data_IF_432935804905
#
_entry.id   IF_432935804905
#
_cell.length_a   1.000
_cell.length_b   1.000
_cell.length_c   1.000
_cell.angle_alpha   90.00
_cell.angle_beta   90.00
_cell.angle_gamma   90.00
#
_symmetry.space_group_name_H-M   'P 1'
#
loop_
_entity.id
_entity.type
_entity.pdbx_description
1 polymer ?
#
# COMPACT_ATOMS: atom_id res chain seq x y z
N UNK A 1 -22.16 -14.58 30.02
CA UNK A 1 -21.29 -14.50 28.56
C UNK A 1 -20.77 -14.27 28.69
N UNK A 2 -19.18 -15.15 28.59
CA UNK A 2 -17.77 -14.71 28.82
C UNK A 2 -17.49 -13.48 27.31
N UNK A 3 -16.61 -12.59 27.54
CA UNK A 3 -16.23 -12.11 26.21
C UNK A 3 -14.52 -13.13 26.10
N UNK A 4 -14.98 -13.30 24.96
CA UNK A 4 -14.05 -14.38 23.78
C UNK A 4 -12.64 -13.96 23.86
N UNK A 5 -11.67 -13.82 24.62
CA UNK A 5 -10.49 -13.88 24.56
C UNK A 5 -9.67 -13.84 23.22
N UNK A 6 -9.22 -12.79 22.30
CA UNK A 6 -8.36 -12.59 21.14
C UNK A 6 -7.24 -13.53 21.59
N UNK A 7 -7.18 -14.31 20.53
CA UNK A 7 -6.08 -14.78 20.27
C UNK A 7 -4.92 -14.45 20.09
N UNK A 8 -3.65 -14.45 20.99
CA UNK A 8 -2.24 -14.09 21.25
C UNK A 8 -1.39 -14.27 19.93
N UNK A 9 -1.65 -13.33 19.09
CA UNK A 9 -0.24 -13.32 18.20
C UNK A 9 -0.87 -11.54 16.99
N UNK A 10 -0.83 -10.68 17.94
CA UNK A 10 -1.27 -9.20 17.65
C UNK A 10 0.19 -8.91 18.32
N UNK A 11 1.36 -7.65 18.11
CA UNK A 11 1.63 -7.00 18.85
C UNK A 11 0.75 -5.90 19.37
N UNK A 12 -0.22 -5.83 19.94
CA UNK A 12 -1.16 -4.96 20.07
C UNK A 12 -1.51 -3.94 21.02
N UNK A 13 -0.95 -3.24 20.91
CA UNK A 13 -0.45 -1.78 21.59
C UNK A 13 -1.16 -0.64 20.99
N UNK A 14 -1.70 -0.82 19.55
CA UNK A 14 -2.18 0.81 19.69
C UNK A 14 -3.71 0.70 18.71
N UNK A 15 -4.56 0.03 19.30
CA UNK A 15 -5.52 -0.05 18.81
C UNK A 15 -6.88 0.96 20.09
N UNK A 16 -7.37 1.86 19.54
CA UNK A 16 -8.37 2.27 20.38
C UNK A 16 -9.45 1.63 20.92
N UNK A 17 -9.79 1.84 22.26
CA UNK A 17 -11.09 0.95 22.29
C UNK A 17 -12.31 1.39 21.41
N UNK A 18 -12.74 2.46 21.07
CA UNK A 18 -13.36 2.60 20.24
C UNK A 18 -13.48 1.98 18.65
N UNK A 19 -12.19 2.03 18.28
CA UNK A 19 -11.77 1.24 17.17
C UNK A 19 -12.63 -0.36 17.20
N UNK A 20 -11.89 -0.92 18.69
CA UNK A 20 -11.96 -2.10 18.92
C UNK A 20 -13.40 -2.48 18.58
N UNK A 21 -14.32 -1.34 19.69
CA UNK A 21 -15.91 -1.67 19.44
C UNK A 21 -16.81 -1.86 18.18
N UNK A 22 -16.29 -0.89 17.51
CA UNK A 22 -16.42 -0.60 16.19
C UNK A 22 -16.08 -2.19 15.37
N UNK A 23 -15.05 -2.70 15.32
CA UNK A 23 -14.54 -4.21 14.79
C UNK A 23 -15.74 -5.13 15.26
N UNK A 24 -15.91 -5.04 16.55
CA UNK A 24 -16.86 -6.21 16.87
C UNK A 24 -18.14 -6.25 16.67
N UNK A 25 -18.59 -5.25 15.62
CA UNK A 25 -20.08 -4.80 15.12
C UNK A 25 -19.40 -5.26 13.43
N UNK A 26 -18.75 -5.39 13.11
CA UNK A 26 -18.04 -5.62 11.52
C UNK A 26 -18.22 -6.97 11.30
N UNK A 27 -18.79 -7.18 9.81
CA UNK A 27 -18.23 -8.22 9.51
C UNK A 27 -16.79 -8.89 9.53
N UNK A 28 -16.26 -9.58 10.58
CA UNK A 28 -15.04 -10.22 10.33
C UNK A 28 -14.87 -11.47 9.84
N UNK A 29 -13.44 -11.90 9.29
CA UNK A 29 -13.26 -13.17 8.23
C UNK A 29 -11.55 -13.32 9.29
N UNK A 30 -10.86 -14.83 8.46
CA UNK A 30 -9.71 -15.11 8.56
C UNK A 30 -8.99 -14.94 7.64
N UNK A 31 -8.18 -14.57 7.59
CA UNK A 31 -7.13 -14.43 6.02
C UNK A 31 -6.70 -16.42 6.04
N UNK A 32 -6.01 -16.24 4.49
CA UNK A 32 -5.05 -17.50 4.58
C UNK A 32 -4.23 -17.86 5.37
N UNK A 33 -3.59 -16.59 5.77
CA UNK A 33 -2.34 -16.64 7.08
C UNK A 33 -2.81 -16.65 8.28
N UNK A 34 -4.09 -17.00 8.67
CA UNK A 34 -4.21 -16.90 10.03
C UNK A 34 -5.13 -15.40 11.01
N UNK A 35 -4.89 -14.52 10.19
CA UNK A 35 -4.87 -12.89 10.58
C UNK A 35 -6.28 -12.68 10.31
N UNK A 36 -7.19 -12.05 11.57
CA UNK A 36 -8.14 -11.48 11.62
C UNK A 36 -8.68 -10.02 10.57
N UNK A 37 -9.22 -10.19 9.71
CA UNK A 37 -9.77 -8.76 8.78
C UNK A 37 -11.15 -8.90 9.06
N UNK A 38 -11.52 -7.37 9.24
CA UNK A 38 -12.82 -6.86 8.92
C UNK A 38 -13.10 -5.77 8.05
N UNK A 39 -14.85 -6.27 7.11
CA UNK A 39 -15.08 -5.47 6.13
C UNK A 39 -15.74 -3.96 6.80
N UNK A 40 -14.64 -2.60 6.38
CA UNK A 40 -15.30 -1.60 6.80
C UNK A 40 -15.59 -0.92 5.20
N UNK A 41 -16.64 -0.13 4.82
CA UNK A 41 -16.97 0.75 3.48
C UNK A 41 -16.85 0.16 2.46
N UNK A 42 -17.13 -1.57 2.51
CA UNK A 42 -16.73 -2.26 1.27
C UNK A 42 -15.49 -3.04 1.50
N UNK A 43 -14.70 -2.69 2.04
CA UNK A 43 -13.02 -3.31 1.65
C UNK A 43 -12.42 -3.80 2.96
N UNK A 44 -12.06 -4.77 3.05
CA UNK A 44 -11.48 -5.64 3.80
C UNK A 44 -9.96 -5.25 4.61
N UNK A 45 -9.87 -5.18 6.05
CA UNK A 45 -8.78 -4.55 6.31
C UNK A 45 -8.51 -4.96 7.30
N UNK A 46 -7.19 -5.85 8.13
CA UNK A 46 -6.30 -5.77 8.91
C UNK A 46 -6.53 -4.75 9.99
N UNK A 47 -7.16 -4.98 11.55
CA UNK A 47 -7.49 -4.20 12.46
C UNK A 47 -6.53 -3.09 12.71
N UNK A 48 -4.93 -3.03 12.74
CA UNK A 48 -4.14 -2.36 12.54
C UNK A 48 -4.61 -1.01 11.65
N UNK A 49 -4.37 -1.58 10.36
CA UNK A 49 -4.92 -0.76 8.97
C UNK A 49 -6.10 0.40 9.52
N UNK A 50 -7.15 -0.41 10.29
CA UNK A 50 -8.18 -0.08 10.27
C UNK A 50 -8.47 1.49 11.22
N UNK A 51 -7.61 1.25 12.36
CA UNK A 51 -7.15 1.98 12.77
C UNK A 51 -6.99 3.17 12.62
N UNK A 52 -6.32 2.88 11.60
CA UNK A 52 -5.01 3.62 10.44
C UNK A 52 -6.03 4.61 9.61
N UNK A 53 -6.85 4.14 9.12
CA UNK A 53 -8.05 4.39 7.90
C UNK A 53 -9.66 5.22 9.29
N UNK A 54 -9.22 4.91 10.01
CA UNK A 54 -10.29 6.00 11.57
C UNK A 54 -9.72 7.02 11.07
N UNK A 55 -8.18 6.96 11.71
CA UNK A 55 -7.71 8.17 12.01
C UNK A 55 -7.20 9.39 10.91
N UNK A 56 -7.07 8.72 10.06
CA UNK A 56 -7.21 9.53 8.76
C UNK A 56 -8.43 10.45 8.53
N UNK A 57 -9.51 9.59 8.23
CA UNK A 57 -11.05 9.99 8.39
C UNK A 57 -11.23 11.14 9.08
N UNK A 58 -10.55 11.37 10.14
CA UNK A 58 -11.66 12.37 11.49
C UNK A 58 -9.99 13.41 11.69
N UNK A 59 -8.91 13.06 11.53
CA UNK A 59 -8.06 13.98 11.76
C UNK A 59 -7.29 14.83 10.51
N UNK A 60 -7.00 14.20 9.36
CA UNK A 60 -6.22 14.42 8.49
C UNK A 60 -6.88 15.68 7.95
N UNK A 61 -5.73 16.71 8.25
CA UNK A 61 -5.79 18.12 7.15
C UNK A 61 -5.55 18.25 6.21
N UNK A 62 -5.88 18.41 4.87
CA UNK A 62 -4.99 18.14 3.37
C UNK A 62 -5.02 20.04 3.01
N UNK A 63 -3.56 20.02 2.92
CA UNK A 63 -3.35 21.01 2.36
C UNK A 63 -3.18 20.76 0.76
N UNK A 64 -3.06 22.48 0.07
CA UNK A 64 -3.70 22.29 -1.25
C UNK A 64 -2.26 22.12 -2.27
N UNK A 65 -1.28 21.97 -1.35
CA UNK A 65 0.25 21.96 -1.62
C UNK A 65 0.21 20.12 -1.43
N UNK A 66 0.00 19.65 -0.77
CA UNK A 66 -0.30 18.25 -0.60
C UNK A 66 0.07 17.19 -1.73
N UNK A 67 0.94 16.25 -2.11
CA UNK A 67 0.84 15.15 -3.10
C UNK A 67 0.95 13.63 -3.04
N UNK A 68 -0.41 13.27 -2.93
CA UNK A 68 -1.03 12.30 -2.22
C UNK A 68 -0.53 10.82 -3.07
N UNK A 69 0.76 9.91 -2.88
CA UNK A 69 0.68 8.70 -3.75
C UNK A 69 0.16 7.31 -3.25
N UNK A 70 -0.84 7.35 -4.00
CA UNK A 70 -1.73 6.44 -3.48
C UNK A 70 -1.43 4.82 -4.56
N UNK A 71 -1.66 3.64 -3.87
CA UNK A 71 -1.32 2.47 -4.88
C UNK A 71 -1.83 1.46 -3.74
N UNK A 72 -2.55 0.26 -4.52
CA UNK A 72 -2.82 -1.15 -4.15
C UNK A 72 -1.02 -1.77 -3.49
N UNK A 73 -1.28 -1.96 -2.37
CA UNK A 73 0.26 -2.85 -1.92
C UNK A 73 0.74 -3.87 -2.95
N UNK A 74 2.00 -3.24 -2.77
CA UNK A 74 3.01 -4.41 -3.67
C UNK A 74 2.82 -3.60 -5.06
N UNK A 75 2.38 -2.78 -5.73
CA UNK A 75 2.18 -1.78 -7.12
C UNK A 75 3.61 -0.91 -7.66
N UNK A 76 4.47 -0.82 -6.70
CA UNK A 76 5.74 -0.02 -6.99
C UNK A 76 5.76 0.88 -6.39
N UNK A 77 5.16 1.25 -5.17
CA UNK A 77 5.30 2.60 -4.53
C UNK A 77 6.44 3.40 -4.19
N UNK A 78 7.57 2.35 -4.26
CA UNK A 78 8.88 2.94 -4.01
C UNK A 78 9.70 3.45 -5.67
N UNK A 79 9.20 2.97 -6.39
CA UNK A 79 9.82 3.94 -7.58
C UNK A 79 9.35 5.04 -7.92
N UNK A 80 7.84 5.19 -7.41
CA UNK A 80 6.53 6.30 -7.66
C UNK A 80 7.05 7.29 -6.57
N UNK A 81 7.15 7.10 -5.62
CA UNK A 81 8.05 7.70 -4.44
C UNK A 81 9.41 8.45 -5.04
N UNK A 82 10.61 7.62 -5.75
CA UNK A 82 11.46 8.10 -5.99
C UNK A 82 11.83 9.13 -6.95
N UNK A 83 10.38 8.74 -7.90
CA UNK A 83 10.35 9.44 -9.26
C UNK A 83 9.71 10.89 -8.79
N UNK A 84 8.97 10.79 -7.91
CA UNK A 84 7.95 12.14 -7.61
C UNK A 84 9.20 13.00 -6.75
N UNK A 85 9.81 12.28 -5.98
CA UNK A 85 10.88 13.39 -5.28
C UNK A 85 11.59 13.88 -6.08
N UNK A 86 12.48 13.38 -7.30
CA UNK A 86 13.55 13.41 -8.07
C UNK A 86 12.46 14.68 -9.41
N UNK A 87 11.55 14.75 -9.25
CA UNK A 87 10.99 15.90 -10.75
C UNK A 87 11.04 17.03 -9.23
N UNK A 88 10.63 16.38 -7.68
CA UNK A 88 10.73 17.62 -6.75
C UNK A 88 12.13 18.73 -6.76
N UNK A 89 12.92 17.85 -6.54
CA UNK A 89 14.22 18.34 -6.49
C UNK A 89 14.26 19.00 -7.53
N UNK A 90 14.04 18.18 -9.07
CA UNK A 90 14.86 18.81 -9.98
C UNK A 90 14.05 20.69 -10.09
N UNK A 91 12.94 20.62 -9.59
CA UNK A 91 12.07 22.44 -10.02
C UNK A 91 12.83 23.10 -8.87
N UNK A 92 13.46 23.02 -7.90
CA UNK A 92 14.53 23.66 -7.39
C UNK A 92 15.81 24.17 -7.72
N UNK A 93 16.15 24.15 -8.74
CA UNK A 93 17.01 24.46 -9.39
C UNK A 93 18.67 24.45 -8.80
N UNK A 94 18.96 23.22 -8.50
CA UNK A 94 20.30 22.95 -7.84
C UNK A 94 21.26 22.77 -8.87
N UNK A 95 22.44 23.91 -8.44
CA UNK A 95 23.28 23.88 -9.42
C UNK A 95 24.28 22.62 -9.76
N UNK A 96 24.31 21.39 -8.45
CA UNK A 96 24.85 20.05 -8.70
C UNK A 96 23.87 18.92 -8.02
N UNK A 97 24.34 18.23 -9.64
CA UNK A 97 23.72 16.74 -8.90
C UNK A 97 24.11 16.23 -7.86
N UNK A 98 25.20 16.11 -7.52
CA UNK A 98 26.12 15.27 -6.81
C UNK A 98 25.03 15.60 -5.08
N UNK A 99 24.42 16.51 -4.95
CA UNK A 99 23.67 16.79 -3.49
C UNK A 99 22.20 16.19 -3.84
N UNK A 100 21.84 15.39 -4.65
CA UNK A 100 20.48 14.68 -4.63
C UNK A 100 19.93 14.02 -3.33
N UNK A 101 18.93 14.11 -2.91
CA UNK A 101 18.35 13.42 -1.41
C UNK A 101 18.22 11.74 -1.68
N UNK A 102 17.80 11.20 -2.80
CA UNK A 102 17.91 9.79 -3.41
C UNK A 102 19.31 8.87 -2.85
N UNK A 103 20.64 9.95 -3.33
CA UNK A 103 21.88 9.08 -2.85
C UNK A 103 21.91 8.76 -1.99
N UNK A 104 21.35 9.26 -0.56
CA UNK A 104 21.62 8.97 0.84
C UNK A 104 20.66 8.51 1.03
N UNK A 105 19.36 9.34 0.99
CA UNK A 105 18.53 8.55 1.88
C UNK A 105 17.03 7.66 1.40
N UNK A 106 17.15 6.80 1.85
CA UNK A 106 15.18 6.20 1.42
C UNK A 106 14.33 6.92 0.70
N UNK A 107 13.67 6.55 -0.07
CA UNK A 107 12.69 7.66 -1.11
C UNK A 107 11.22 7.65 0.29
N UNK A 108 11.09 6.56 1.48
CA UNK A 108 10.60 6.30 2.25
C UNK A 108 10.67 7.49 3.31
N UNK A 109 11.97 8.06 3.65
CA UNK A 109 12.16 9.07 4.38
C UNK A 109 12.14 10.28 4.30
N UNK A 110 12.44 11.03 2.58
CA UNK A 110 12.80 12.25 2.18
C UNK A 110 11.02 12.68 1.71
N UNK A 111 11.90 13.92 3.37
CA UNK A 111 10.66 15.29 3.47
C UNK A 111 11.07 15.96 2.52
N UNK A 112 9.99 16.43 1.83
CA UNK A 112 10.24 18.43 1.30
C UNK A 112 9.48 19.35 2.13
N UNK A 113 10.69 20.32 2.17
CA UNK A 113 9.90 21.34 3.29
C UNK A 113 8.83 22.16 2.34
N UNK A 114 8.68 22.28 1.12
CA UNK A 114 7.93 22.98 0.37
C UNK A 114 6.28 22.25 -0.11
N UNK A 115 6.49 21.16 -0.03
CA UNK A 115 5.59 20.50 -0.11
C UNK A 115 4.95 18.88 0.38
N UNK A 116 4.49 18.64 0.91
CA UNK A 116 4.10 16.67 1.81
C UNK A 116 3.77 16.23 0.84
N UNK A 117 4.71 15.21 1.06
CA UNK A 117 4.99 14.61 -0.22
C UNK A 117 4.11 12.92 0.96
N UNK A 118 3.35 12.68 0.55
CA UNK A 118 2.23 11.64 1.49
C UNK A 118 1.87 9.84 0.57
N UNK A 119 2.05 8.94 1.17
CA UNK A 119 1.93 7.80 0.31
C UNK A 119 1.13 6.93 1.35
N UNK A 120 0.16 6.21 0.78
CA UNK A 120 -0.87 5.21 1.43
C UNK A 120 -1.46 4.46 0.36
N UNK A 121 -1.76 3.10 1.15
CA UNK A 121 -2.45 2.04 0.65
C UNK A 121 -4.06 1.75 0.70
N UNK A 122 -4.51 3.05 1.19
CA UNK A 122 -5.61 3.59 1.23
C UNK A 122 -6.56 3.22 0.05
N UNK A 123 -7.63 2.96 -0.09
CA UNK A 123 -8.48 2.41 -0.96
C UNK A 123 -9.04 4.11 -1.58
N UNK A 124 -9.27 4.34 -2.48
CA UNK A 124 -9.79 5.91 -2.79
C UNK A 124 -11.24 6.70 -2.22
N UNK A 125 -12.14 5.09 -2.60
CA UNK A 125 -13.40 5.59 -1.76
C UNK A 125 -13.09 6.05 0.05
N UNK A 126 -12.28 5.50 0.70
CA UNK A 126 -12.18 5.51 2.03
C UNK A 126 -11.14 6.96 2.10
N UNK A 127 -10.67 7.57 1.04
CA UNK A 127 -10.05 8.84 1.56
C UNK A 127 -11.33 10.01 0.76
N UNK A 128 -11.99 9.62 -0.39
CA UNK A 128 -12.67 10.74 -1.14
C UNK A 128 -13.24 11.80 -0.28
N UNK A 129 -14.20 11.40 0.68
CA UNK A 129 -14.78 12.57 1.48
C UNK A 129 -14.08 12.99 2.49
N UNK A 130 -12.98 12.72 2.85
CA UNK A 130 -11.44 13.92 3.24
C UNK A 130 -11.16 14.81 2.61
N UNK A 131 -10.75 14.44 1.53
CA UNK A 131 -10.04 15.12 0.07
C UNK A 131 -10.62 15.57 -0.56
N UNK A 132 -12.70 15.99 -0.94
CA UNK A 132 -12.83 16.30 -1.32
C UNK A 132 -13.55 18.00 -1.39
N UNK A 133 -12.79 18.58 -0.75
CA UNK A 133 -12.96 19.97 -0.27
C UNK A 133 -11.46 20.83 -0.92
N UNK A 134 -10.48 19.26 -0.63
CA UNK A 134 -8.99 20.17 -0.97
C UNK A 134 -8.42 20.16 -2.35
N UNK A 135 -7.64 21.13 -2.76
CA UNK A 135 -6.84 21.00 -4.15
C UNK A 135 -5.62 20.51 -3.90
N UNK A 136 -5.82 19.03 -3.17
CA UNK A 136 -4.56 18.49 -2.99
C UNK A 136 -4.64 17.21 -4.40
N UNK A 137 -2.82 17.14 -4.88
CA UNK A 137 -2.87 15.90 -5.83
C UNK A 137 -2.74 14.66 -5.51
N UNK A 138 -3.83 13.55 -6.19
CA UNK A 138 -3.56 12.32 -6.00
C UNK A 138 -2.85 11.81 -7.10
N UNK A 139 -2.15 10.51 -6.93
CA UNK A 139 -1.19 10.04 -8.18
C UNK A 139 -1.58 8.60 -7.79
N UNK A 140 -2.16 8.01 -8.39
CA UNK A 140 -2.36 6.44 -7.96
C UNK A 140 -1.94 5.74 -9.25
N UNK A 141 -1.23 4.62 -8.39
CA UNK A 141 -0.12 4.08 -9.63
C UNK A 141 -1.32 2.40 -9.61
N UNK A 142 -1.63 1.99 -10.43
CA UNK A 142 -2.35 0.16 -11.00
C UNK A 142 -1.01 -0.51 -11.08
N UNK A 143 -1.52 -1.60 -11.33
CA UNK A 143 -0.49 -2.76 -11.64
C UNK A 143 -1.45 -3.70 -11.75
N UNK A 144 -1.29 -4.29 -12.89
CA UNK A 144 -2.23 -6.25 -13.23
C UNK A 144 -2.11 -6.34 -11.96
N UNK A 145 -3.40 -7.43 -11.86
CA UNK A 145 -3.71 -8.15 -11.12
C UNK A 145 -2.74 -9.35 -10.30
N UNK A 146 -2.87 -9.74 -11.50
CA UNK A 146 -2.42 -11.07 -11.41
C UNK A 146 -0.71 -11.35 -11.05
N UNK A 147 -0.23 -9.90 -11.23
CA UNK A 147 1.26 -9.66 -11.25
C UNK A 147 1.24 -9.47 -9.45
N UNK A 148 0.32 -8.03 -9.27
CA UNK A 148 0.11 -7.67 -7.90
C UNK A 148 -0.21 -9.14 -7.09
N UNK A 149 -1.05 -10.00 -6.88
CA UNK A 149 -1.21 -11.31 -6.94
C UNK A 149 -0.17 -12.11 -6.05
N UNK A 150 0.57 -12.13 -7.26
CA UNK A 150 1.63 -12.99 -7.61
C UNK A 150 3.26 -12.05 -6.37
N UNK A 151 3.27 -10.86 -6.81
CA UNK A 151 4.01 -10.23 -5.29
C UNK A 151 3.65 -10.16 -4.16
N UNK A 152 2.29 -10.00 -4.21
CA UNK A 152 1.74 -10.51 -2.46
C UNK A 152 2.10 -12.16 -1.71
N UNK A 153 1.83 -13.17 -2.57
CA UNK A 153 1.69 -14.45 -2.20
C UNK A 153 3.30 -14.86 -2.29
N UNK A 154 4.41 -14.42 -3.15
CA UNK A 154 5.44 -14.59 -2.90
C UNK A 154 6.48 -13.81 -2.20
N UNK A 155 5.70 -12.89 -1.33
CA UNK A 155 6.67 -12.44 0.10
C UNK A 155 6.81 -13.26 1.14
N UNK A 156 6.04 -14.25 0.77
CA UNK A 156 6.44 -15.37 1.59
C UNK A 156 7.58 -16.65 1.13
N UNK A 157 7.90 -16.73 0.11
CA UNK A 157 8.83 -17.48 -1.12
C UNK A 157 10.15 -16.89 -1.12
N UNK A 158 10.02 -14.99 -1.64
CA UNK A 158 11.43 -15.04 -2.22
C UNK A 158 12.24 -13.79 -0.67
N UNK A 159 12.18 -14.95 0.31
CA UNK A 159 13.18 -14.11 1.35
C UNK A 159 14.42 -15.45 0.90
N UNK A 160 14.32 -16.13 0.36
CA UNK A 160 15.16 -16.94 0.13
C UNK A 160 16.15 -16.26 -1.20
N UNK A 161 15.66 -15.86 -1.96
CA UNK A 161 16.54 -15.07 -3.08
C UNK A 161 18.01 -14.38 -2.63
N UNK A 162 19.11 -14.77 -3.43
CA UNK A 162 20.11 -14.09 -2.97
C UNK A 162 20.39 -12.71 -3.29
N UNK A 163 19.91 -12.01 -4.39
CA UNK A 163 19.84 -10.55 -4.71
C UNK A 163 19.37 -9.93 -3.48
N UNK A 164 18.09 -10.69 -2.42
CA UNK A 164 17.67 -10.17 -1.55
C UNK A 164 18.43 -10.24 -0.10
N UNK A 165 19.27 -11.00 -0.13
CA UNK A 165 19.97 -11.00 1.20
C UNK A 165 21.32 -10.42 1.39
N UNK A 166 21.88 -9.80 0.11
CA UNK A 166 22.68 -8.95 0.68
C UNK A 166 22.94 -7.11 1.03
N UNK A 167 21.83 -6.89 0.81
CA UNK A 167 21.12 -5.30 1.35
C UNK A 167 20.52 -4.85 2.37
N UNK A 168 21.30 -4.03 2.90
CA UNK A 168 20.75 -3.48 4.67
C UNK A 168 20.80 -1.80 4.13
N UNK A 169 19.24 -1.06 4.40
CA UNK A 169 19.29 0.24 4.56
C UNK A 169 18.80 0.40 5.41
N UNK A 170 19.29 1.56 6.02
CA UNK A 170 18.69 2.00 7.83
C UNK A 170 17.65 0.92 8.24
N UNK A 171 18.59 -0.30 8.90
CA UNK A 171 18.31 -1.40 9.77
C UNK A 171 16.82 -2.05 9.08
N UNK A 172 16.72 -1.79 8.01
CA UNK A 172 15.96 -2.22 6.78
C UNK A 172 15.93 -3.69 6.05
N UNK A 173 16.19 -4.62 5.74
CA UNK A 173 16.81 -5.42 5.06
C UNK A 173 16.06 -5.07 3.29
N UNK A 174 16.49 -4.98 2.12
CA UNK A 174 16.51 -4.43 0.75
C UNK A 174 15.61 -5.73 0.45
N UNK A 175 15.54 -7.16 0.99
CA UNK A 175 14.60 -7.94 0.61
C UNK A 175 12.70 -7.80 0.75
N UNK A 176 12.28 -6.57 1.88
CA UNK A 176 11.50 -6.51 2.38
C UNK A 176 10.96 -5.75 1.29
N UNK A 177 11.07 -4.50 0.85
CA UNK A 177 10.75 -3.49 -0.16
C UNK A 177 11.13 -3.92 -1.73
N UNK A 178 12.54 -4.65 -2.20
CA UNK A 178 12.45 -4.92 -3.56
C UNK A 178 12.75 -6.31 -4.29
N UNK A 179 12.02 -6.65 -5.17
CA UNK A 179 12.05 -7.63 -5.88
C UNK A 179 12.65 -7.59 -7.84
N UNK A 180 11.72 -8.82 -8.31
CA UNK A 180 12.38 -8.77 -9.42
C UNK A 180 12.23 -7.26 -10.60
N UNK A 181 11.25 -7.01 -10.17
CA UNK A 181 10.45 -6.19 -11.32
C UNK A 181 9.92 -5.95 -12.32
N UNK A 182 9.65 -7.31 -12.44
CA UNK A 182 9.58 -7.90 -13.93
C UNK A 182 7.52 -7.82 -14.07
N UNK A 183 7.07 -7.46 -15.65
CA UNK A 183 6.07 -7.19 -15.75
C UNK A 183 5.43 -8.52 -16.64
N UNK A 184 4.29 -9.27 -16.35
CA UNK A 184 4.09 -10.40 -16.61
C UNK A 184 4.67 -11.79 -16.04
N UNK A 185 5.27 -11.48 -15.00
CA UNK A 185 6.72 -12.79 -14.15
C UNK A 185 4.96 -13.69 -13.23
N UNK A 186 3.93 -13.00 -13.61
CA UNK A 186 2.67 -13.91 -13.17
C UNK A 186 2.70 -15.07 -13.86
N UNK A 187 2.66 -15.23 -14.86
CA UNK A 187 2.67 -16.56 -16.15
C UNK A 187 3.60 -17.42 -15.46
N UNK A 188 5.08 -17.21 -14.91
CA UNK A 188 5.66 -18.55 -14.44
C UNK A 188 5.01 -19.33 -13.25
N UNK A 189 4.19 -18.55 -12.75
CA UNK A 189 3.63 -19.18 -11.57
C UNK A 189 2.28 -19.67 -11.55
N UNK A 190 1.09 -19.14 -12.07
CA UNK A 190 0.00 -18.98 -12.61
C UNK A 190 -0.43 -20.36 -13.54
N UNK A 191 -1.29 -21.34 -13.05
CA UNK A 191 -1.41 -22.15 -14.54
C UNK A 191 -2.70 -21.77 -15.27
N UNK A 192 -2.72 -22.41 -16.40
CA UNK A 192 -3.86 -21.46 -17.17
C UNK A 192 -5.21 -21.56 -17.15
N UNK A 193 -5.50 -22.02 -16.06
CA UNK A 193 -6.75 -22.57 -15.38
C UNK A 193 -6.83 -21.30 -14.32
N UNK A 194 -6.10 -21.15 -13.39
CA UNK A 194 -5.87 -20.17 -12.45
C UNK A 194 -5.77 -18.74 -12.99
N UNK A 195 -4.98 -18.30 -14.13
CA UNK A 195 -5.26 -17.28 -15.01
C UNK A 195 -6.53 -16.87 -15.39
N UNK A 196 -7.20 -17.97 -16.13
CA UNK A 196 -8.62 -17.61 -16.57
C UNK A 196 -9.65 -17.60 -15.03
N UNK A 197 -9.58 -18.04 -14.38
CA UNK A 197 -10.41 -17.84 -13.41
C UNK A 197 -10.49 -16.90 -12.61
N UNK A 198 -8.87 -15.63 -12.99
CA UNK A 198 -8.65 -14.72 -12.04
C UNK A 198 -8.99 -13.59 -13.44
N UNK A 199 -9.02 -13.92 -14.72
CA UNK A 199 -9.61 -12.86 -15.64
C UNK A 199 -11.40 -13.10 -15.75
N UNK A 200 -11.78 -14.01 -15.55
CA UNK A 200 -13.26 -13.75 -15.01
C UNK A 200 -13.59 -13.07 -14.13
N UNK A 201 -13.19 -12.55 -12.80
CA UNK A 201 -13.21 -12.30 -11.90
C UNK A 201 -13.01 -10.99 -12.43
N UNK A 202 -12.00 -10.35 -12.94
CA UNK A 202 -11.41 -9.25 -13.19
C UNK A 202 -12.86 -8.50 -14.19
N UNK A 203 -13.20 -9.19 -15.38
CA UNK A 203 -14.20 -9.14 -15.87
C UNK A 203 -15.47 -8.57 -15.44
N UNK A 204 -15.91 -9.88 -14.28
CA UNK A 204 -16.98 -9.42 -13.79
C UNK A 204 -17.03 -8.24 -12.94
N UNK A 205 -16.03 -7.79 -12.30
CA UNK A 205 -15.99 -6.69 -11.07
C UNK A 205 -15.78 -5.36 -12.41
N UNK A 206 -14.93 -5.17 -13.80
CA UNK A 206 -14.77 -4.63 -14.06
C UNK A 206 -15.77 -4.08 -15.05
N UNK A 207 -16.65 -5.10 -15.57
CA UNK A 207 -17.38 -5.02 -16.57
C UNK A 207 -18.28 -3.54 -16.35
N UNK A 208 -18.51 -2.82 -17.23
CA UNK A 208 -18.91 -1.27 -17.51
C UNK A 208 -18.63 -0.07 -16.92
N UNK A 209 -17.29 -0.85 -16.28
CA UNK A 209 -16.23 0.46 -15.62
C UNK A 209 -15.31 1.21 -17.14
N UNK A 210 -15.17 0.63 -17.55
CA UNK A 210 -14.34 1.10 -19.37
C UNK A 210 -13.18 0.91 -18.65
N UNK A 211 -12.56 0.28 -17.62
CA UNK A 211 -11.16 0.18 -16.90
C UNK A 211 -10.74 -1.06 -17.94
N UNK A 212 -9.38 -1.32 -18.53
CA UNK A 212 -8.66 -2.12 -18.98
C UNK A 212 -7.43 -3.02 -18.51
N UNK A 213 -6.92 -3.99 -18.19
CA UNK A 213 -5.43 -4.15 -17.95
C UNK A 213 -4.65 -4.97 -18.93
#
# INVERSE_FOLDING_TARGET
MDPKELPANIKDDKISEETKKLISSLPSHTDSQGKNICQYQGCWYYYNTLQGVLNFQRGFQPQDTDIILASYPKSGTTWLKALTVALLERSKSHSSYDDHPLLYDNPHGIFSASRRLLSTHMPLHAMHETLKHSSCKIVYVCRDVKDTLISWCKKKILEFLEVNKTGKRNNLNNKDYFRKGEVGDSKNYLTPEMEKKIDMIIQEKLQGSGLKF
#
